data_IF_420404683396
#
_entry.id   IF_420404683396
#
_cell.length_a   1.000
_cell.length_b   1.000
_cell.length_c   1.000
_cell.angle_alpha   90.00
_cell.angle_beta   90.00
_cell.angle_gamma   90.00
#
_symmetry.space_group_name_H-M   'P 1'
#
loop_
_entity.id
_entity.type
_entity.pdbx_description
1 polymer ?
#
# COMPACT_ATOMS: atom_id res chain seq x y z
N UNK A 1 -12.62 -15.99 11.88
CA UNK A 1 -13.03 -15.32 10.45
C UNK A 1 -11.74 -14.22 10.11
N UNK A 2 -11.41 -14.88 9.17
CA UNK A 2 -10.67 -13.99 8.30
C UNK A 2 -10.91 -12.64 7.80
N UNK A 3 -10.24 -11.88 7.76
CA UNK A 3 -10.11 -10.51 7.54
C UNK A 3 -9.74 -10.53 5.81
N UNK A 4 -11.01 -10.34 5.04
CA UNK A 4 -10.95 -9.79 3.81
C UNK A 4 -10.33 -8.63 3.62
N UNK A 5 -9.35 -7.56 4.11
CA UNK A 5 -8.75 -6.51 3.72
C UNK A 5 -7.79 -6.28 4.72
N UNK A 6 -6.83 -6.29 3.23
CA UNK A 6 -5.00 -5.59 4.11
C UNK A 6 -5.00 -3.82 3.52
N UNK A 7 -4.13 -3.71 4.72
CA UNK A 7 -4.19 -2.43 4.99
C UNK A 7 -2.72 -2.58 5.07
N UNK A 8 -2.09 -1.19 4.77
CA UNK A 8 -0.47 -0.98 5.16
C UNK A 8 0.32 0.11 4.11
N UNK A 9 1.08 0.73 4.54
CA UNK A 9 2.02 1.55 4.08
C UNK A 9 3.06 1.42 3.39
N UNK A 10 3.14 1.69 2.60
CA UNK A 10 5.07 1.86 1.88
C UNK A 10 5.37 3.11 1.60
N UNK A 11 7.06 2.74 1.78
CA UNK A 11 7.99 3.75 1.78
C UNK A 11 7.89 4.26 0.08
N UNK A 12 7.17 5.56 -0.03
CA UNK A 12 7.78 6.10 -2.10
C UNK A 12 8.91 6.31 -2.37
N UNK A 13 10.10 5.73 -1.80
CA UNK A 13 11.42 5.82 -2.26
C UNK A 13 11.53 5.08 -2.71
N UNK A 14 10.48 3.56 -2.34
CA UNK A 14 10.82 2.42 -2.87
C UNK A 14 10.30 2.16 -4.00
N UNK A 15 10.56 2.62 -5.13
CA UNK A 15 10.37 2.37 -6.37
C UNK A 15 9.82 0.86 -6.50
N UNK A 16 10.76 0.12 -6.86
CA UNK A 16 10.50 -1.50 -7.08
C UNK A 16 9.30 -1.82 -5.97
N UNK A 17 9.47 -1.68 -4.90
CA UNK A 17 7.82 -1.93 -4.11
C UNK A 17 6.57 -1.25 -4.57
N UNK A 18 6.71 -0.12 -4.83
CA UNK A 18 5.51 0.56 -5.37
C UNK A 18 5.10 -0.23 -6.82
N UNK A 19 5.74 -0.41 -7.54
CA UNK A 19 5.71 -1.35 -8.91
C UNK A 19 5.15 -2.34 -8.37
N UNK A 20 5.54 -3.42 -7.61
CA UNK A 20 5.10 -4.49 -7.46
C UNK A 20 3.27 -4.65 -6.60
N UNK A 21 3.43 -3.53 -5.96
CA UNK A 21 1.96 -3.55 -5.58
C UNK A 21 1.12 -2.90 -6.41
N UNK A 22 1.49 -2.40 -7.52
CA UNK A 22 0.64 -2.00 -8.61
C UNK A 22 0.12 -2.94 -9.59
N UNK A 23 1.41 -3.94 -9.70
CA UNK A 23 1.38 -5.25 -10.81
C UNK A 23 0.45 -6.12 -9.75
N UNK A 24 0.36 -5.98 -8.73
CA UNK A 24 -0.66 -7.04 -7.50
C UNK A 24 -1.64 -6.36 -7.15
N UNK A 25 -2.14 -5.41 -8.18
CA UNK A 25 -3.75 -4.38 -8.12
C UNK A 25 -3.91 -4.19 -6.92
N UNK A 26 -2.91 -3.57 -6.42
CA UNK A 26 -3.03 -2.82 -4.83
C UNK A 26 -3.66 -1.44 -5.32
N UNK A 27 -4.95 -1.31 -4.44
CA UNK A 27 -5.12 0.56 -4.22
C UNK A 27 -4.82 1.25 -3.83
N UNK A 28 -4.32 2.54 -4.09
CA UNK A 28 -3.64 3.28 -3.24
C UNK A 28 -4.85 4.40 -2.54
N UNK A 29 -4.50 5.04 -1.46
CA UNK A 29 -5.38 5.96 -0.50
C UNK A 29 -4.49 7.05 -0.58
N UNK A 30 -4.59 7.45 0.65
CA UNK A 30 -3.87 8.97 1.11
C UNK A 30 -1.53 9.11 1.16
N UNK A 31 -1.51 9.69 0.61
CA UNK A 31 -0.24 10.37 0.73
C UNK A 31 0.18 10.57 1.74
N UNK A 32 1.17 10.61 2.97
CA UNK A 32 1.20 11.00 4.05
C UNK A 32 2.83 11.00 4.13
N UNK A 33 3.28 12.30 4.99
CA UNK A 33 5.22 11.85 5.47
C UNK A 33 4.99 11.56 7.06
N UNK A 34 5.65 10.53 7.15
CA UNK A 34 6.35 10.47 8.85
C UNK A 34 7.30 10.34 8.73
N UNK A 35 7.86 11.19 9.74
CA UNK A 35 9.31 11.40 10.36
C UNK A 35 10.77 11.44 9.06
N UNK A 36 10.14 12.27 8.15
CA UNK A 36 10.46 12.54 7.05
C UNK A 36 10.59 11.90 5.62
N UNK A 37 9.89 10.58 6.00
CA UNK A 37 9.67 9.63 5.27
C UNK A 37 8.16 10.21 4.35
N UNK A 38 8.19 9.69 3.13
CA UNK A 38 7.28 9.86 2.48
C UNK A 38 6.30 8.14 2.22
N UNK A 39 5.18 8.14 2.62
CA UNK A 39 4.20 6.96 2.70
C UNK A 39 3.06 6.93 2.44
N UNK A 40 2.73 5.76 1.32
CA UNK A 40 2.13 5.97 0.69
C UNK A 40 0.74 5.08 1.20
N UNK A 41 -0.49 4.69 1.63
CA UNK A 41 -1.19 4.19 1.79
C UNK A 41 -2.02 3.43 1.15
N UNK A 42 -2.28 1.64 0.82
CA UNK A 42 -3.06 1.45 0.35
C UNK A 42 -3.44 0.21 1.02
N UNK A 43 -4.28 -0.03 -0.34
CA UNK A 43 -5.17 -1.68 0.55
C UNK A 43 -5.91 -2.48 -0.29
N UNK A 44 -6.07 -3.91 -0.35
CA UNK A 44 -7.01 -4.62 -0.90
C UNK A 44 -7.74 -5.19 -0.40
N UNK A 45 -9.09 -5.65 -1.09
CA UNK A 45 -9.93 -6.54 -0.83
C UNK A 45 -9.64 -7.82 -1.40
N UNK A 46 -9.27 -8.87 -0.25
CA UNK A 46 -9.02 -10.02 -0.78
C UNK A 46 -10.55 -10.79 -0.64
N UNK A 47 -10.60 -11.08 -1.75
CA UNK A 47 -12.57 -11.87 -2.09
C UNK A 47 -11.56 -13.03 -2.31
N UNK A 48 -12.23 -14.43 -2.00
CA UNK A 48 -12.72 -15.60 -1.99
C UNK A 48 -14.07 -16.05 -2.87
#
# INVERSE_FOLDING_TARGET
LSNPYLHNYADMRNEQHIKLLKLLKFNFLNYTVYNGVPLIEFYKLCVQ
#
